data_IF_490229972845
#
_entry.id   IF_490229972845
#
_cell.length_a   1.000
_cell.length_b   1.000
_cell.length_c   1.000
_cell.angle_alpha   90.00
_cell.angle_beta   90.00
_cell.angle_gamma   90.00
#
_symmetry.space_group_name_H-M   'P 1'
#
loop_
_entity.id
_entity.type
_entity.pdbx_description
1 polymer ?
#
# COMPACT_ATOMS: atom_id res chain seq x y z
N UNK A 1 16.95 -15.02 8.06
CA UNK A 1 16.18 -14.65 6.89
C UNK A 1 15.76 -13.46 6.94
N UNK A 2 16.05 -12.51 5.89
CA UNK A 2 14.84 -11.41 6.28
C UNK A 2 14.58 -10.85 4.74
N UNK A 3 13.37 -10.11 5.05
CA UNK A 3 12.96 -9.54 3.48
C UNK A 3 13.52 -8.24 3.29
N UNK A 4 14.19 -8.13 2.14
CA UNK A 4 14.66 -6.87 1.68
C UNK A 4 13.52 -5.94 0.45
N UNK A 5 13.30 -4.60 1.37
CA UNK A 5 12.05 -3.98 0.55
C UNK A 5 13.21 -2.98 -0.14
N UNK A 6 13.24 -3.04 -1.57
CA UNK A 6 14.12 -1.42 -1.90
C UNK A 6 13.41 -1.02 -3.17
N UNK A 7 13.88 0.37 -3.23
CA UNK A 7 13.52 1.48 -4.31
C UNK A 7 14.37 0.96 -5.24
N UNK A 8 13.77 2.19 -6.21
CA UNK A 8 14.65 2.30 -7.52
C UNK A 8 16.07 2.83 -7.30
N UNK A 9 16.19 3.60 -6.18
CA UNK A 9 17.42 4.17 -6.21
C UNK A 9 18.34 3.34 -5.59
N UNK A 10 17.69 2.06 -5.55
CA UNK A 10 19.04 0.91 -4.27
C UNK A 10 18.66 1.32 -3.43
N UNK A 11 18.34 1.88 -2.19
CA UNK A 11 18.14 1.89 -0.99
C UNK A 11 17.25 0.46 -0.72
N UNK A 12 17.84 0.26 0.58
CA UNK A 12 17.12 -0.58 1.07
C UNK A 12 16.78 -1.13 2.64
N UNK A 13 15.73 -1.41 3.00
CA UNK A 13 14.99 -1.93 4.42
C UNK A 13 14.54 -3.03 4.63
N UNK A 14 14.72 -3.70 5.63
CA UNK A 14 14.61 -4.75 6.11
C UNK A 14 14.26 -5.36 6.76
N UNK A 15 12.95 -6.20 6.89
CA UNK A 15 12.26 -7.35 7.25
C UNK A 15 12.76 -7.94 8.09
N UNK A 16 12.72 -8.81 9.05
CA UNK A 16 12.53 -10.11 9.81
C UNK A 16 11.33 -11.04 8.86
N UNK A 17 11.98 -12.44 8.24
CA UNK A 17 11.02 -12.59 7.31
C UNK A 17 10.01 -13.61 8.11
N UNK A 18 9.80 -14.04 9.12
CA UNK A 18 9.14 -14.40 10.03
C UNK A 18 7.68 -13.12 10.39
N UNK A 19 8.42 -12.06 10.43
CA UNK A 19 7.16 -11.08 10.54
C UNK A 19 6.37 -11.22 9.13
N UNK A 20 7.35 -10.73 7.61
CA UNK A 20 7.01 -10.87 6.42
C UNK A 20 6.02 -11.57 6.40
N UNK A 21 6.00 -12.87 6.66
CA UNK A 21 5.39 -13.86 6.38
C UNK A 21 3.80 -14.19 6.43
N UNK A 22 3.72 -13.19 7.75
CA UNK A 22 2.53 -13.14 8.79
C UNK A 22 2.00 -12.27 8.48
N UNK A 23 2.48 -11.07 7.91
CA UNK A 23 1.93 -9.58 7.74
C UNK A 23 1.67 -9.28 6.24
N UNK A 24 2.84 -9.63 5.31
CA UNK A 24 2.34 -9.83 3.73
C UNK A 24 2.43 -10.63 3.22
N UNK A 25 0.88 -10.25 2.72
CA UNK A 25 0.09 -11.26 2.13
C UNK A 25 1.15 -11.76 0.67
N UNK A 26 1.71 -11.11 0.04
CA UNK A 26 2.36 -11.43 -0.90
C UNK A 26 3.45 -11.97 -0.94
N UNK A 27 3.85 -11.73 0.34
CA UNK A 27 5.21 -12.97 0.96
C UNK A 27 4.66 -14.22 1.02
N UNK A 28 3.43 -14.61 1.75
CA UNK A 28 2.38 -15.73 2.16
C UNK A 28 2.16 -16.54 0.86
N UNK A 29 1.80 -15.57 -0.23
CA UNK A 29 1.48 -16.39 -1.71
C UNK A 29 2.58 -16.59 -2.46
N UNK A 30 3.83 -16.00 -2.16
CA UNK A 30 4.96 -16.68 -2.94
C UNK A 30 5.28 -17.79 -2.35
N UNK A 31 5.40 -18.23 -1.36
CA UNK A 31 5.82 -19.33 -0.33
C UNK A 31 4.44 -20.48 -0.72
N UNK A 32 3.55 -20.15 -0.56
CA UNK A 32 2.52 -21.35 -0.93
C UNK A 32 2.54 -21.48 -2.60
N UNK A 33 3.37 -20.64 -3.58
CA UNK A 33 3.05 -21.20 -5.08
C UNK A 33 5.05 -21.97 -4.96
N UNK A 34 5.88 -22.09 -4.55
CA UNK A 34 6.95 -22.10 -4.25
C UNK A 34 6.97 -24.00 -3.63
N UNK A 35 5.93 -23.56 -2.48
CA UNK A 35 5.46 -25.40 -1.67
C UNK A 35 4.86 -26.05 -3.02
N UNK A 36 3.83 -25.67 -3.92
CA UNK A 36 3.14 -26.39 -4.65
C UNK A 36 4.03 -26.58 -6.18
N UNK A 37 5.00 -25.61 -6.31
CA UNK A 37 5.88 -25.95 -7.63
C UNK A 37 6.65 -27.19 -6.97
N UNK A 38 7.10 -27.71 -6.20
CA UNK A 38 8.17 -28.32 -5.40
C UNK A 38 7.01 -29.74 -5.04
N UNK A 39 5.91 -29.64 -5.23
CA UNK A 39 4.92 -31.00 -5.00
C UNK A 39 4.84 -31.54 -5.96
N UNK A 40 4.52 -31.19 -7.19
CA UNK A 40 4.60 -31.40 -8.23
C UNK A 40 5.45 -32.83 -8.73
N UNK A 41 5.26 -33.58 -8.57
CA UNK A 41 5.79 -34.87 -9.45
C UNK A 41 6.45 -34.89 -10.60
N UNK A 42 7.87 -34.64 -10.64
CA UNK A 42 8.62 -34.67 -12.08
C UNK A 42 7.70 -35.85 -13.36
N UNK A 43 7.03 -35.25 -13.94
CA UNK A 43 6.32 -36.19 -14.57
C UNK A 43 6.99 -36.43 -15.93
N UNK A 44 7.74 -37.00 -16.34
CA UNK A 44 8.52 -37.56 -17.49
C UNK A 44 8.15 -37.19 -18.74
N UNK A 45 6.83 -36.04 -19.25
CA UNK A 45 6.24 -36.41 -20.59
C UNK A 45 6.60 -34.79 -21.03
N UNK A 46 7.29 -34.69 -22.05
CA UNK A 46 7.13 -33.61 -23.23
C UNK A 46 6.44 -33.82 -24.33
N UNK A 47 5.91 -32.92 -25.07
CA UNK A 47 5.35 -31.46 -25.06
C UNK A 47 4.20 -31.51 -26.10
N UNK A 48 2.72 -30.64 -25.69
CA UNK A 48 2.20 -30.02 -27.00
C UNK A 48 1.50 -28.82 -26.70
N UNK A 49 0.93 -27.93 -27.72
CA UNK A 49 0.51 -26.77 -27.62
C UNK A 49 -0.06 -25.64 -27.39
N UNK A 50 0.05 -24.85 -26.97
CA UNK A 50 -0.81 -23.22 -26.98
C UNK A 50 -2.02 -22.91 -25.72
N UNK A 51 -2.28 -21.63 -25.76
CA UNK A 51 -1.95 -20.69 -25.67
C UNK A 51 -2.48 -19.51 -24.40
N UNK A 52 -0.86 -18.36 -24.09
CA UNK A 52 -1.61 -17.11 -23.57
C UNK A 52 -2.38 -17.13 -22.30
N UNK A 53 -1.69 -16.98 -20.65
CA UNK A 53 -2.29 -16.01 -20.30
C UNK A 53 -1.27 -14.97 -19.78
N UNK A 54 -0.87 -13.95 -19.99
CA UNK A 54 -0.41 -13.19 -19.96
C UNK A 54 0.36 -12.62 -17.97
N UNK A 55 1.56 -13.58 -17.85
CA UNK A 55 1.96 -13.42 -16.55
C UNK A 55 3.13 -11.98 -16.44
N UNK A 56 2.90 -11.38 -15.77
CA UNK A 56 4.12 -10.05 -15.06
C UNK A 56 5.38 -10.90 -14.99
N UNK A 57 6.34 -10.46 -15.82
CA UNK A 57 7.33 -10.85 -16.06
C UNK A 57 8.19 -10.45 -15.11
N UNK A 58 8.62 -11.21 -13.90
CA UNK A 58 10.01 -11.28 -12.76
C UNK A 58 11.15 -11.97 -13.94
N UNK A 59 12.08 -11.19 -14.31
CA UNK A 59 13.00 -11.96 -15.18
C UNK A 59 14.11 -12.33 -13.81
N UNK A 60 14.76 -13.18 -13.79
CA UNK A 60 15.97 -13.74 -13.76
C UNK A 60 17.20 -13.34 -14.54
N UNK A 61 18.18 -12.16 -14.68
CA UNK A 61 19.31 -12.22 -15.66
C UNK A 61 19.92 -13.28 -15.73
N UNK A 62 20.11 -13.75 -16.60
CA UNK A 62 21.66 -14.74 -17.31
C UNK A 62 22.80 -13.37 -17.91
N UNK A 63 23.84 -13.66 -17.47
CA UNK A 63 24.56 -13.38 -18.79
C UNK A 63 26.04 -13.94 -17.84
N UNK A 64 26.55 -15.42 -17.46
CA UNK A 64 27.32 -15.49 -18.15
C UNK A 64 27.95 -17.06 -17.82
N UNK A 65 28.26 -17.97 -18.65
CA UNK A 65 28.38 -19.22 -18.60
C UNK A 65 30.13 -19.43 -17.92
N UNK A 66 30.29 -19.49 -16.72
CA UNK A 66 31.15 -20.79 -16.80
C UNK A 66 30.95 -21.90 -15.85
N UNK A 67 31.03 -23.22 -16.41
CA UNK A 67 30.31 -24.19 -15.39
C UNK A 67 31.80 -24.52 -14.41
N UNK A 68 31.22 -24.74 -13.31
CA UNK A 68 31.53 -25.83 -12.28
C UNK A 68 30.55 -25.95 -10.32
N UNK A 69 30.53 -27.78 -11.35
CA UNK A 69 29.77 -28.70 -10.33
C UNK A 69 30.19 -28.52 -9.25
N UNK A 70 29.01 -27.82 -8.24
CA UNK A 70 28.38 -28.78 -6.96
C UNK A 70 27.17 -28.02 -6.51
N UNK A 71 26.39 -28.88 -6.02
CA UNK A 71 25.15 -28.75 -4.98
C UNK A 71 24.01 -28.21 -5.07
N UNK A 72 22.84 -29.03 -5.25
CA UNK A 72 21.73 -28.21 -4.87
C UNK A 72 21.54 -28.14 -3.35
N UNK A 73 21.63 -26.28 -2.85
CA UNK A 73 21.18 -25.87 -1.61
C UNK A 73 20.91 -24.93 -1.66
N UNK A 74 20.12 -23.72 -2.77
CA UNK A 74 20.28 -22.68 -2.56
C UNK A 74 18.95 -21.95 -1.79
N UNK A 75 18.60 -22.11 -0.87
CA UNK A 75 17.62 -21.80 0.44
C UNK A 75 18.31 -20.56 1.03
N UNK A 76 18.82 -20.58 0.45
CA UNK A 76 19.64 -18.86 1.33
C UNK A 76 19.59 -17.16 0.37
N UNK A 77 19.01 -18.05 -0.36
CA UNK A 77 19.20 -16.12 -1.17
C UNK A 77 18.02 -15.42 -0.21
N UNK A 78 18.50 -14.03 0.54
CA UNK A 78 17.20 -13.31 0.84
C UNK A 78 16.42 -13.27 -0.15
N UNK A 79 14.59 -13.22 0.18
CA UNK A 79 13.52 -13.00 -0.37
C UNK A 79 13.67 -11.07 -0.67
N UNK A 80 13.53 -10.50 -1.62
CA UNK A 80 13.86 -9.25 -2.16
C UNK A 80 12.68 -8.73 -3.12
N UNK A 81 11.88 -7.37 -2.67
CA UNK A 81 11.14 -7.17 -3.50
C UNK A 81 12.02 -5.76 -3.72
N UNK A 82 12.00 -5.48 -5.05
CA UNK A 82 12.89 -4.57 -5.54
C UNK A 82 12.14 -3.63 -6.60
N UNK A 83 12.92 -1.95 -6.99
CA UNK A 83 11.98 -1.66 -7.98
C UNK A 83 10.76 -0.87 -7.69
N UNK A 84 10.77 -0.58 -6.04
CA UNK A 84 9.53 0.15 -5.45
C UNK A 84 9.56 2.00 -5.46
N UNK A 85 8.70 2.01 -5.92
CA UNK A 85 8.52 3.77 -6.11
C UNK A 85 8.30 4.78 -5.16
N UNK A 86 9.19 4.37 -3.56
CA UNK A 86 8.64 5.02 -2.80
C UNK A 86 10.07 5.53 -2.19
N UNK A 87 10.08 6.10 -2.05
CA UNK A 87 11.33 6.89 -0.59
C UNK A 87 11.35 5.60 0.00
N UNK A 88 13.10 6.20 0.54
CA UNK A 88 13.72 5.01 1.64
C UNK A 88 12.53 4.90 2.99
N UNK A 89 12.13 6.76 3.16
CA UNK A 89 11.70 6.92 4.56
C UNK A 89 9.99 6.29 4.98
N UNK A 90 9.45 6.54 3.18
CA UNK A 90 8.12 5.15 3.51
C UNK A 90 8.68 3.82 3.93
N UNK A 91 9.61 3.56 3.25
CA UNK A 91 9.91 2.00 3.46
C UNK A 91 10.77 1.72 4.74
N UNK A 92 11.03 2.38 5.43
CA UNK A 92 11.64 2.41 7.25
C UNK A 92 10.09 2.02 7.68
N UNK A 93 9.33 3.21 7.68
CA UNK A 93 8.08 3.49 8.31
C UNK A 93 7.38 2.20 8.23
N UNK A 94 6.84 1.44 7.27
CA UNK A 94 6.54 -0.01 6.68
C UNK A 94 6.87 -1.21 7.67
N UNK A 95 8.59 -0.64 7.79
CA UNK A 95 9.42 -1.66 8.62
C UNK A 95 8.82 -1.82 10.40
N UNK A 96 8.61 -0.66 10.75
CA UNK A 96 8.83 -0.10 11.74
C UNK A 96 7.75 -0.56 12.53
N UNK A 97 6.27 -0.32 11.73
CA UNK A 97 5.35 -0.59 11.72
C UNK A 97 4.97 -2.21 12.00
N UNK A 98 5.67 -3.01 10.70
CA UNK A 98 5.69 -4.63 11.20
C UNK A 98 6.35 -4.98 11.81
N UNK A 99 7.40 -4.44 12.73
CA UNK A 99 8.11 -4.84 13.39
C UNK A 99 7.27 -4.79 14.73
N UNK A 100 6.22 -4.19 14.76
CA UNK A 100 5.35 -3.85 16.53
C UNK A 100 5.00 -5.41 16.48
N UNK A 101 4.75 -5.50 17.95
CA UNK A 101 3.76 -6.70 19.19
C UNK A 101 2.60 -6.32 18.11
N UNK A 102 1.99 -7.46 17.80
CA UNK A 102 0.53 -7.96 17.38
C UNK A 102 -0.38 -7.48 17.92
N UNK A 103 -0.81 -7.35 19.54
CA UNK A 103 -0.91 -6.66 20.87
C UNK A 103 -1.04 -5.02 20.71
N UNK A 104 -0.07 -4.08 19.88
CA UNK A 104 0.33 -2.70 19.51
C UNK A 104 -0.57 -2.54 18.70
N UNK A 105 -0.66 -3.59 17.71
CA UNK A 105 -1.39 -2.83 15.68
C UNK A 105 -2.62 -3.33 16.51
N UNK A 106 -3.83 -2.69 15.93
CA UNK A 106 -5.15 -2.98 16.03
C UNK A 106 -5.88 -3.44 14.74
N UNK A 107 -6.48 -4.85 15.09
CA UNK A 107 -6.39 -5.96 13.69
C UNK A 107 -7.56 -5.40 13.29
N UNK A 108 -8.31 -4.83 13.60
CA UNK A 108 -9.94 -4.47 12.98
C UNK A 108 -10.50 -3.37 12.61
N UNK A 109 -10.39 -2.32 12.00
CA UNK A 109 -10.87 -1.00 12.23
C UNK A 109 -12.29 -1.41 11.24
N UNK A 110 -13.33 -0.81 11.94
CA UNK A 110 -14.85 -0.87 11.52
C UNK A 110 -15.12 0.01 10.21
N UNK A 111 -15.58 -0.73 9.48
CA UNK A 111 -16.41 0.20 7.84
C UNK A 111 -17.54 0.49 8.02
N UNK A 112 -18.00 1.45 7.62
CA UNK A 112 -17.50 3.03 7.71
C UNK A 112 -17.26 3.47 9.23
N UNK A 113 -16.53 4.55 9.30
CA UNK A 113 -16.58 4.71 10.86
C UNK A 113 -17.35 5.17 11.66
N UNK A 114 -17.73 4.82 13.10
CA UNK A 114 -19.16 5.27 13.49
C UNK A 114 -18.79 6.02 14.73
N UNK A 115 -17.02 6.07 15.17
CA UNK A 115 -16.78 6.97 16.45
C UNK A 115 -15.63 7.26 15.15
N UNK A 116 -15.17 8.76 16.76
CA UNK A 116 -13.64 9.17 15.89
C UNK A 116 -12.35 7.95 16.27
N UNK A 117 -11.37 8.21 14.85
CA UNK A 117 -10.53 7.10 15.10
C UNK A 117 -9.52 6.91 16.17
N UNK A 118 -9.34 8.00 17.08
CA UNK A 118 -8.88 8.18 18.51
C UNK A 118 -9.51 6.99 19.52
N UNK A 119 -10.81 6.42 19.49
CA UNK A 119 -11.17 5.99 19.84
C UNK A 119 -11.70 4.27 20.01
N UNK A 120 -10.66 3.96 18.78
CA UNK A 120 -10.91 2.17 17.96
C UNK A 120 -9.17 2.10 18.20
N UNK A 121 -8.28 2.75 17.55
CA UNK A 121 -6.95 2.69 17.42
C UNK A 121 -6.45 2.84 18.31
N UNK A 122 -4.75 1.91 18.96
CA UNK A 122 -4.02 2.63 19.66
C UNK A 122 -3.35 4.21 19.55
N UNK A 123 -3.00 4.48 20.74
CA UNK A 123 -2.60 6.05 20.92
C UNK A 123 -1.76 6.07 19.58
N UNK A 124 -0.26 5.23 19.89
CA UNK A 124 0.64 4.89 19.36
C UNK A 124 0.63 4.87 17.68
N UNK A 125 -0.46 4.38 17.18
CA UNK A 125 -0.76 4.27 16.01
C UNK A 125 -1.39 5.41 15.06
N UNK A 126 -1.94 6.01 16.23
CA UNK A 126 -2.53 7.83 15.98
C UNK A 126 -1.72 8.55 15.55
N UNK A 127 -0.48 8.45 16.62
CA UNK A 127 0.64 9.21 16.32
C UNK A 127 1.87 8.95 15.34
N UNK A 128 1.90 7.35 14.92
CA UNK A 128 2.59 7.48 14.05
C UNK A 128 1.86 7.69 12.47
N UNK A 129 0.50 7.75 12.08
CA UNK A 129 -0.16 8.37 10.81
C UNK A 129 -0.36 9.55 10.96
N UNK A 130 -0.16 10.45 12.19
CA UNK A 130 0.12 11.80 12.61
C UNK A 130 1.15 12.47 11.39
N UNK A 131 2.38 11.42 12.71
CA UNK A 131 3.58 11.64 11.98
C UNK A 131 4.20 11.69 9.81
N UNK A 132 2.87 10.54 9.81
CA UNK A 132 3.02 10.39 8.36
C UNK A 132 2.17 11.44 7.54
N UNK A 133 1.45 12.20 7.78
CA UNK A 133 0.84 13.37 7.13
C UNK A 133 1.42 14.44 7.15
N UNK A 134 2.64 14.83 8.83
CA UNK A 134 3.08 15.42 8.15
C UNK A 134 4.37 15.95 7.72
N UNK A 135 4.84 14.47 7.58
CA UNK A 135 5.96 14.34 6.50
C UNK A 135 5.48 14.48 5.18
N UNK A 136 3.77 14.43 4.93
CA UNK A 136 3.62 14.42 3.40
C UNK A 136 3.66 12.74 3.19
N UNK A 137 3.83 11.58 3.22
CA UNK A 137 4.09 10.38 2.91
C UNK A 137 2.79 9.29 3.15
N UNK A 138 1.85 9.99 3.94
CA UNK A 138 0.78 8.78 4.32
C UNK A 138 -0.16 8.56 2.91
N UNK A 139 -0.24 9.05 2.31
CA UNK A 139 -0.42 8.31 0.86
C UNK A 139 0.68 7.50 0.01
N UNK A 140 1.47 8.06 0.34
CA UNK A 140 2.59 6.49 -0.30
C UNK A 140 2.40 5.72 0.26
N UNK A 141 2.52 5.22 1.77
CA UNK A 141 2.34 4.53 3.09
C UNK A 141 1.30 3.53 3.00
N UNK A 142 -0.06 4.31 2.54
CA UNK A 142 -0.96 3.61 2.35
C UNK A 142 -1.00 2.70 0.89
N UNK A 143 -0.46 3.39 -0.13
CA UNK A 143 -0.02 2.65 -1.18
C UNK A 143 1.15 1.47 -1.25
N UNK A 144 2.03 1.77 -0.64
CA UNK A 144 2.69 0.30 -0.32
C UNK A 144 2.30 -0.88 0.15
N UNK A 145 1.19 0.14 1.44
CA UNK A 145 0.89 -1.36 2.38
C UNK A 145 -0.28 -2.24 1.45
N UNK A 146 -1.29 -1.40 0.22
CA UNK A 146 -1.88 -2.05 -0.47
C UNK A 146 -1.52 -2.85 -1.43
N UNK A 147 0.25 -2.41 -1.98
CA UNK A 147 0.93 -3.17 -2.96
C UNK A 147 1.67 -4.61 -1.95
N UNK A 148 1.85 -4.44 -0.61
CA UNK A 148 2.16 -5.69 -0.14
C UNK A 148 1.35 -6.62 0.47
N UNK A 149 -0.32 -6.00 0.71
CA UNK A 149 -1.11 -6.54 1.33
C UNK A 149 -0.92 -6.65 2.94
N UNK A 150 -0.52 -5.68 3.23
CA UNK A 150 -0.38 -5.43 5.21
C UNK A 150 -1.80 -5.17 5.25
N UNK A 151 -2.43 -5.34 5.43
CA UNK A 151 -3.96 -5.71 6.07
C UNK A 151 -3.91 -4.28 6.83
N UNK A 152 -3.53 -4.59 8.20
CA UNK A 152 -3.28 -3.69 9.69
C UNK A 152 -3.24 -1.86 9.27
N UNK A 153 -1.97 -1.99 8.11
CA UNK A 153 -1.47 -1.19 8.18
C UNK A 153 -2.38 0.00 6.80
N UNK A 154 -2.54 -0.85 6.26
CA UNK A 154 -3.67 -0.35 4.98
C UNK A 154 -5.08 0.23 5.77
N UNK A 155 -5.63 -0.73 6.53
CA UNK A 155 -6.54 -0.32 7.20
C UNK A 155 -6.64 0.83 8.13
N UNK A 156 -5.30 1.28 8.83
CA UNK A 156 -5.00 2.04 9.70
C UNK A 156 -4.97 3.62 8.75
N UNK A 157 -3.96 3.61 7.70
CA UNK A 157 -4.00 4.64 6.69
C UNK A 157 -5.28 4.88 6.46
N UNK A 158 -6.13 4.16 5.84
CA UNK A 158 -7.66 4.60 5.03
C UNK A 158 -8.20 4.82 6.28
N UNK A 159 -8.33 4.76 7.39
CA UNK A 159 -9.48 4.90 7.86
C UNK A 159 -9.23 6.55 8.72
N UNK A 160 -7.58 7.10 8.52
CA UNK A 160 -7.27 8.22 9.17
C UNK A 160 -7.65 9.41 8.00
N UNK A 161 -7.16 8.61 6.58
CA UNK A 161 -7.47 9.26 5.42
C UNK A 161 -8.67 9.74 5.44
N UNK A 162 -9.76 8.84 5.40
CA UNK A 162 -11.40 9.18 6.02
C UNK A 162 -11.65 9.63 6.54
N UNK A 163 -11.21 9.73 8.21
CA UNK A 163 -11.43 11.19 8.79
C UNK A 163 -10.99 12.06 8.79
N UNK A 164 -9.61 12.35 8.20
CA UNK A 164 -9.11 13.74 7.77
C UNK A 164 -9.67 14.80 6.30
N UNK A 165 -10.28 13.54 5.66
CA UNK A 165 -11.43 13.62 4.68
C UNK A 165 -12.36 14.21 4.79
N UNK A 166 -13.25 13.65 6.07
CA UNK A 166 -14.24 14.56 5.95
C UNK A 166 -14.51 15.93 7.28
N UNK A 167 -12.71 16.18 7.99
CA UNK A 167 -12.36 17.12 8.34
C UNK A 167 -12.11 18.02 7.42
N UNK A 168 -11.44 17.97 6.71
CA UNK A 168 -11.32 18.89 5.71
C UNK A 168 -12.39 19.56 4.97
N UNK A 169 -13.70 18.56 4.64
CA UNK A 169 -14.28 18.68 3.88
C UNK A 169 -15.54 19.93 4.93
N UNK A 170 -15.37 19.42 6.19
CA UNK A 170 -16.08 20.29 7.04
C UNK A 170 -15.64 21.59 7.29
N UNK A 171 -14.32 21.67 7.07
CA UNK A 171 -13.33 22.99 8.11
C UNK A 171 -13.24 23.96 6.22
N UNK A 172 -14.65 23.74 5.17
CA UNK A 172 -14.06 24.17 3.87
C UNK A 172 -15.73 25.81 4.29
N UNK A 173 -15.64 26.87 3.59
CA UNK A 173 -16.43 27.59 4.23
C UNK A 173 -17.71 27.73 2.84
N UNK A 174 -16.92 26.23 1.91
CA UNK A 174 -18.29 26.12 0.40
C UNK A 174 -17.32 24.43 0.01
N UNK A 175 -18.38 23.73 -0.47
CA UNK A 175 -18.02 22.58 -1.23
C UNK A 175 -17.02 22.61 -1.77
N UNK A 176 -16.66 23.91 -2.88
CA UNK A 176 -15.45 23.55 -3.92
C UNK A 176 -14.63 24.05 -3.25
N UNK A 177 -14.23 24.11 -2.34
CA UNK A 177 -13.40 24.39 -1.34
C UNK A 177 -12.77 24.05 -0.74
N UNK A 178 -13.80 23.26 -0.49
CA UNK A 178 -13.66 21.86 0.40
C UNK A 178 -12.80 20.85 -0.29
N UNK A 179 -13.69 20.94 -1.78
CA UNK A 179 -13.13 19.90 -2.31
C UNK A 179 -11.82 20.30 -3.19
N UNK A 180 -11.38 20.96 -3.27
CA UNK A 180 -10.50 21.96 -3.50
C UNK A 180 -8.91 21.33 -2.67
N UNK A 181 -9.58 21.85 -1.27
CA UNK A 181 -8.48 21.24 0.02
C UNK A 181 -8.43 19.87 0.07
N UNK A 182 -9.09 18.71 -0.08
CA UNK A 182 -9.27 17.87 0.08
C UNK A 182 -8.46 16.88 -1.12
N UNK A 183 -7.99 17.78 -2.83
CA UNK A 183 -7.31 17.57 -3.81
C UNK A 183 -5.66 17.88 -3.14
N UNK A 184 -5.79 18.62 -2.69
CA UNK A 184 -4.59 18.66 -2.25
C UNK A 184 -3.51 18.27 -1.03
N UNK A 185 -5.04 17.56 -0.04
CA UNK A 185 -4.24 16.35 0.88
C UNK A 185 -4.06 15.09 0.03
N UNK A 186 -4.94 14.93 -0.98
CA UNK A 186 -4.65 13.71 -1.72
C UNK A 186 -3.82 13.85 -2.58
N UNK A 187 -2.95 14.67 -2.39
CA UNK A 187 -2.05 15.03 -4.10
C UNK A 187 -2.98 14.53 -5.28
N UNK A 188 -3.81 14.77 -5.46
CA UNK A 188 -4.94 14.37 -6.79
C UNK A 188 -4.69 15.88 -7.43
N UNK A 189 -4.64 15.87 -8.81
CA UNK A 189 -4.33 17.15 -9.56
C UNK A 189 -5.85 17.23 -10.31
N UNK A 190 -6.44 18.24 -10.53
CA UNK A 190 -7.60 18.73 -11.01
C UNK A 190 -7.53 18.51 -12.46
N UNK A 191 -8.19 17.71 -12.50
CA UNK A 191 -8.65 17.32 -14.18
C UNK A 191 -9.59 18.02 -15.14
N UNK A 192 -10.23 18.78 -13.93
CA UNK A 192 -11.77 19.36 -15.19
C UNK A 192 -11.40 20.71 -15.69
N UNK A 193 -11.62 21.03 -16.58
CA UNK A 193 -11.40 21.97 -17.31
C UNK A 193 -12.11 23.37 -16.42
N UNK A 194 -11.80 25.01 -16.69
CA UNK A 194 -11.92 25.75 -16.37
C UNK A 194 -13.47 26.21 -16.37
N UNK A 195 -14.28 25.74 -17.77
CA UNK A 195 -16.16 25.81 -18.12
C UNK A 195 -16.30 24.46 -17.15
N UNK A 196 -15.74 23.06 -17.11
CA UNK A 196 -16.64 22.27 -16.31
C UNK A 196 -16.59 22.77 -14.94
N UNK A 197 -15.63 23.76 -14.23
CA UNK A 197 -15.57 24.11 -12.95
C UNK A 197 -16.45 24.99 -12.30
N UNK A 198 -16.53 26.27 -13.54
CA UNK A 198 -17.82 27.22 -13.52
C UNK A 198 -19.29 26.19 -13.52
N UNK A 199 -19.35 25.53 -14.51
CA UNK A 199 -20.53 24.76 -14.15
C UNK A 199 -20.92 24.01 -13.10
N UNK A 200 -20.21 23.56 -12.19
CA UNK A 200 -20.06 23.10 -10.93
C UNK A 200 -20.57 23.53 -10.03
N UNK A 201 -19.56 25.10 -10.20
CA UNK A 201 -20.16 26.42 -9.08
C UNK A 201 -21.61 26.90 -9.16
N UNK A 202 -21.83 26.89 -10.82
CA UNK A 202 -23.30 27.37 -10.74
C UNK A 202 -24.24 26.09 -10.18
N UNK A 203 -23.93 24.92 -10.10
CA UNK A 203 -25.12 23.36 -9.79
C UNK A 203 -24.49 23.59 -8.49
N UNK A 204 -23.35 23.78 -7.57
CA UNK A 204 -23.50 23.95 -6.34
C UNK A 204 -24.20 24.91 -5.71
N UNK A 205 -24.49 26.41 -6.34
CA UNK A 205 -25.01 27.67 -5.92
C UNK A 205 -26.40 27.27 -5.67
N UNK A 206 -27.27 26.96 -7.10
CA UNK A 206 -28.57 26.47 -7.51
C UNK A 206 -28.69 25.52 -5.97
N UNK A 207 -27.90 24.35 -5.68
CA UNK A 207 -28.33 23.25 -4.74
C UNK A 207 -28.35 23.91 -3.37
N UNK A 208 -27.44 25.18 -2.91
CA UNK A 208 -27.98 25.85 -1.81
C UNK A 208 -28.88 27.03 -1.78
N UNK A 209 -29.52 27.03 -2.95
CA UNK A 209 -30.30 28.04 -2.80
C UNK A 209 -31.76 27.45 -2.78
N UNK A 210 -32.14 25.90 -3.31
CA UNK A 210 -32.97 25.46 -3.15
C UNK A 210 -33.06 24.48 -1.75
N UNK A 211 -31.91 24.08 -1.75
CA UNK A 211 -31.97 23.53 0.07
C UNK A 211 -30.89 24.31 1.02
N UNK A 212 -30.62 25.37 1.83
CA UNK A 212 -30.13 25.73 2.43
C UNK A 212 -28.88 24.68 2.99
N UNK A 213 -29.52 23.34 3.66
CA UNK A 213 -28.97 22.52 4.73
C UNK A 213 -28.54 21.23 3.68
N UNK A 214 -28.12 21.44 2.25
CA UNK A 214 -27.57 20.24 1.88
C UNK A 214 -26.13 20.24 2.02
N UNK A 215 -25.70 21.07 2.46
CA UNK A 215 -24.14 20.42 3.09
C UNK A 215 -24.14 21.28 4.26
#
# INVERSE_FOLDING_TARGET
MSLHLSNQVGESVEVPISVARNLFKIVANVDSFASTARKLPRSNYAPDLGPEVQAVSVKPINEKEEEDDKNPNNDNVPLHFSNLDYSKEVLEAVAQYAVLPHNRRTAIIPKPLNVPLSRIVQENELDFVKVAEKSGFLIQLLDVASCLGFEELMQLCAAYISERVHEIALAGPDIMTAAERTREFLRIHNEWTPEEIEHLHREMEYARQVDPSVY
#
